data_IF_127845795138
#
_entry.id   IF_127845795138
#
_cell.length_a   1.000
_cell.length_b   1.000
_cell.length_c   1.000
_cell.angle_alpha   90.00
_cell.angle_beta   90.00
_cell.angle_gamma   90.00
#
_symmetry.space_group_name_H-M   'P 1'
#
loop_
_entity.id
_entity.type
_entity.pdbx_description
1 polymer ?
#
# COMPACT_ATOMS: atom_id res chain seq x y z
N UNK A 1 9.71 12.56 6.19
CA UNK A 1 9.94 11.34 6.78
C UNK A 1 10.03 9.84 5.75
N UNK A 2 11.09 9.24 5.89
CA UNK A 2 11.44 7.93 4.87
C UNK A 2 10.88 6.77 5.66
N UNK A 3 10.08 6.26 5.26
CA UNK A 3 9.54 4.98 5.17
C UNK A 3 10.40 3.68 5.60
N UNK A 4 11.06 3.32 6.80
CA UNK A 4 11.80 2.60 7.21
C UNK A 4 12.02 1.48 6.53
N UNK A 5 10.89 0.86 5.82
CA UNK A 5 10.45 -0.54 5.25
C UNK A 5 11.05 -0.59 3.70
N UNK A 6 11.10 1.07 3.30
CA UNK A 6 11.19 1.36 1.73
C UNK A 6 12.80 1.89 1.96
N UNK A 7 13.26 2.64 3.00
CA UNK A 7 14.41 3.05 3.15
C UNK A 7 15.83 2.30 2.75
N UNK A 8 15.43 0.59 3.40
CA UNK A 8 16.53 0.00 3.16
C UNK A 8 16.67 -0.59 1.79
N UNK A 9 15.30 -1.00 1.32
CA UNK A 9 15.20 -1.00 -0.58
C UNK A 9 15.93 -0.11 -0.83
N UNK A 10 15.54 0.79 -1.19
CA UNK A 10 16.14 2.23 -1.52
C UNK A 10 17.80 2.63 -1.59
N UNK A 11 18.41 2.04 -0.51
CA UNK A 11 19.38 2.09 0.19
C UNK A 11 20.42 1.01 -0.79
N UNK A 12 19.68 0.11 -0.99
CA UNK A 12 20.42 -1.17 -1.67
C UNK A 12 20.13 -0.73 -3.40
N UNK A 13 19.10 -0.83 -3.67
CA UNK A 13 18.99 -0.07 -5.33
C UNK A 13 19.62 0.66 -5.57
N UNK A 14 19.83 1.98 -5.02
CA UNK A 14 21.04 2.68 -4.83
C UNK A 14 22.66 2.73 -5.23
N UNK A 15 23.06 1.90 -4.22
CA UNK A 15 24.59 1.61 -3.95
C UNK A 15 24.55 0.09 -4.29
N UNK A 16 23.75 -0.29 -4.71
CA UNK A 16 24.13 -2.15 -5.00
C UNK A 16 24.58 -2.90 -3.35
N UNK A 17 24.52 -2.13 -2.75
CA UNK A 17 25.06 -3.05 -1.12
C UNK A 17 23.62 -3.03 0.02
N UNK A 18 23.84 -3.94 0.63
CA UNK A 18 22.84 -3.66 1.59
C UNK A 18 23.60 -2.93 3.17
N UNK A 19 23.10 -2.13 3.73
CA UNK A 19 23.54 -1.25 4.77
C UNK A 19 24.79 -2.39 5.79
N UNK A 20 25.46 -1.66 6.21
CA UNK A 20 26.47 -2.66 6.70
C UNK A 20 26.48 -2.87 8.09
N UNK A 21 25.37 -2.54 8.70
CA UNK A 21 24.68 -2.73 10.13
C UNK A 21 23.75 -3.94 10.45
N UNK A 22 23.48 -4.25 9.01
CA UNK A 22 22.66 -5.35 9.16
C UNK A 22 23.56 -6.59 9.47
N UNK A 23 23.01 -7.96 9.75
CA UNK A 23 23.18 -9.16 10.16
C UNK A 23 23.34 -9.72 8.71
N UNK A 24 24.32 -11.28 8.61
CA UNK A 24 24.04 -11.90 6.97
C UNK A 24 22.30 -12.60 6.81
N UNK A 25 21.66 -12.61 7.91
CA UNK A 25 20.36 -13.04 7.75
C UNK A 25 19.35 -11.94 6.91
N UNK A 26 19.85 -10.64 7.42
CA UNK A 26 18.91 -9.72 7.62
C UNK A 26 19.62 -8.96 5.80
N UNK A 27 20.34 -9.38 5.87
CA UNK A 27 20.76 -8.61 4.36
C UNK A 27 20.46 -9.86 3.43
N UNK A 28 20.68 -10.51 3.60
CA UNK A 28 20.04 -11.62 2.76
C UNK A 28 18.26 -11.74 2.61
N UNK A 29 17.28 -11.38 3.03
CA UNK A 29 16.06 -10.65 3.20
C UNK A 29 15.94 -10.05 2.45
N UNK A 30 16.95 -9.00 2.77
CA UNK A 30 16.65 -7.36 1.91
C UNK A 30 16.78 -7.85 0.33
N UNK A 31 17.88 -8.58 0.03
CA UNK A 31 17.87 -8.64 -1.20
C UNK A 31 17.04 -9.64 -2.38
N UNK A 32 16.59 -10.68 -1.03
CA UNK A 32 15.04 -11.16 -1.56
C UNK A 32 13.68 -10.31 -1.91
N UNK A 33 13.82 -9.56 -0.99
CA UNK A 33 12.72 -8.61 -0.76
C UNK A 33 12.74 -7.54 -2.09
N UNK A 34 14.34 -6.88 -2.01
CA UNK A 34 14.38 -5.86 -3.48
C UNK A 34 13.80 -6.48 -4.11
N UNK A 35 13.82 -7.62 -4.34
CA UNK A 35 13.98 -8.40 -5.91
C UNK A 35 12.79 -8.27 -7.00
N UNK A 36 11.85 -7.69 -6.33
CA UNK A 36 10.13 -6.91 -7.03
C UNK A 36 10.53 -5.81 -7.11
N UNK A 37 11.18 -5.12 -6.49
CA UNK A 37 11.55 -3.38 -6.49
C UNK A 37 12.65 -2.71 -7.34
N UNK A 38 12.11 -1.43 -8.15
CA UNK A 38 12.65 -1.09 -9.26
C UNK A 38 12.50 0.47 -8.59
N UNK A 39 14.28 1.03 -9.04
CA UNK A 39 14.04 2.58 -8.63
C UNK A 39 14.49 3.05 -9.96
N UNK A 40 13.12 4.35 -10.37
CA UNK A 40 13.41 5.07 -11.58
C UNK A 40 13.22 6.35 -11.57
N UNK A 41 14.02 7.06 -11.46
CA UNK A 41 14.60 8.69 -11.29
C UNK A 41 13.86 9.00 -9.81
N UNK A 42 14.66 8.04 -8.93
CA UNK A 42 14.57 8.49 -7.40
C UNK A 42 13.34 8.02 -6.78
N UNK A 43 12.53 7.49 -7.91
CA UNK A 43 11.14 7.04 -7.28
C UNK A 43 11.31 5.36 -6.97
N UNK A 44 10.59 4.64 -6.21
CA UNK A 44 10.78 2.95 -6.18
C UNK A 44 9.20 2.72 -6.70
N UNK A 45 9.06 1.63 -7.40
CA UNK A 45 7.79 0.78 -7.59
C UNK A 45 7.80 -0.46 -7.32
N UNK A 46 7.01 -1.05 -7.36
CA UNK A 46 7.05 -2.46 -6.84
C UNK A 46 6.24 -3.07 -7.95
N UNK A 47 7.12 -4.54 -8.28
CA UNK A 47 6.27 -5.13 -9.30
C UNK A 47 5.33 -6.13 -8.71
N UNK A 48 4.07 -6.31 -9.34
CA UNK A 48 3.18 -7.12 -8.83
C UNK A 48 2.72 -8.65 -9.49
N UNK A 49 2.07 -9.12 -8.87
CA UNK A 49 2.08 -10.75 -9.95
C UNK A 49 1.47 -10.71 -11.26
N UNK A 50 1.27 -9.73 -11.14
CA UNK A 50 -0.07 -9.12 -12.54
C UNK A 50 1.19 -8.39 -13.39
N UNK A 51 2.49 -8.43 -13.06
CA UNK A 51 3.58 -7.68 -14.15
C UNK A 51 3.06 -5.84 -13.95
N UNK A 52 2.36 -5.74 -13.33
CA UNK A 52 2.43 -4.36 -13.15
C UNK A 52 3.13 -3.21 -12.37
N UNK A 53 3.85 -2.11 -12.85
CA UNK A 53 4.80 -1.52 -11.55
C UNK A 53 3.61 -0.54 -11.11
N UNK A 54 3.61 -0.52 -9.38
CA UNK A 54 2.89 0.10 -8.55
C UNK A 54 3.60 0.92 -8.09
N UNK A 55 3.80 2.25 -8.10
CA UNK A 55 4.49 3.33 -7.13
C UNK A 55 3.74 2.90 -5.83
N UNK A 56 5.52 2.73 -5.23
CA UNK A 56 5.37 2.75 -3.81
C UNK A 56 4.91 3.85 -2.95
N UNK A 57 3.80 4.17 -2.08
CA UNK A 57 2.95 5.23 -1.48
C UNK A 57 4.21 5.16 -0.16
N UNK A 58 4.22 6.58 0.35
CA UNK A 58 5.03 6.86 1.81
C UNK A 58 3.75 6.86 2.51
N UNK A 59 3.75 7.05 3.90
CA UNK A 59 2.83 7.26 5.07
C UNK A 59 2.74 8.31 4.78
N UNK A 60 3.10 9.55 4.60
CA UNK A 60 1.99 10.60 4.44
C UNK A 60 1.36 11.03 3.46
N UNK A 61 1.33 10.04 2.55
CA UNK A 61 0.54 10.21 1.12
C UNK A 61 -0.64 9.36 1.53
N UNK A 62 -0.76 7.94 2.70
CA UNK A 62 -1.85 7.33 2.93
C UNK A 62 -3.33 7.97 2.81
N UNK A 63 -3.51 8.67 4.35
CA UNK A 63 -4.71 9.17 4.32
C UNK A 63 -5.96 9.81 3.07
N UNK A 64 -4.93 10.55 2.30
CA UNK A 64 -5.44 10.84 1.09
C UNK A 64 -5.96 10.16 0.11
N UNK A 65 -4.88 9.41 -0.19
CA UNK A 65 -5.48 7.99 -1.41
C UNK A 65 -6.34 7.08 -0.29
N UNK A 66 -6.44 6.91 0.54
CA UNK A 66 -7.78 6.11 1.30
C UNK A 66 -8.97 6.54 0.57
N UNK A 67 -8.76 8.11 1.24
CA UNK A 67 -10.52 9.12 1.85
C UNK A 67 -10.86 9.08 -0.08
N UNK A 68 -9.77 9.02 -1.18
CA UNK A 68 -10.54 9.44 -2.07
C UNK A 68 -11.18 8.04 -3.00
N UNK A 69 -9.80 6.47 -2.74
CA UNK A 69 -10.26 5.70 -3.00
C UNK A 69 -11.56 4.66 -2.70
N UNK A 70 -12.06 4.94 -1.20
CA UNK A 70 -13.00 4.84 -0.12
C UNK A 70 -14.58 5.53 -0.99
N UNK A 71 -14.19 6.80 -1.21
CA UNK A 71 -15.37 7.74 -1.70
C UNK A 71 -15.79 7.48 -3.33
N UNK A 72 -14.60 7.30 -3.98
CA UNK A 72 -14.83 7.27 -5.52
C UNK A 72 -15.40 8.44 -6.21
N UNK A 73 -15.69 8.35 -7.26
CA UNK A 73 -15.96 9.84 -7.86
C UNK A 73 -17.37 9.74 -8.12
N UNK A 74 -18.28 8.64 -8.01
CA UNK A 74 -19.88 8.39 -7.95
C UNK A 74 -20.25 8.93 -6.68
N UNK A 75 -19.57 9.18 -5.45
CA UNK A 75 -20.21 9.89 -4.57
C UNK A 75 -20.47 8.16 -3.71
N UNK A 76 -20.16 7.28 -4.14
CA UNK A 76 -19.93 6.11 -3.13
C UNK A 76 -18.90 5.35 -2.06
N UNK A 77 -19.82 4.84 -1.39
CA UNK A 77 -18.46 4.09 -0.68
C UNK A 77 -17.92 2.54 -0.19
N UNK A 78 -16.94 2.75 -0.93
CA UNK A 78 -16.51 1.58 -1.09
C UNK A 78 -15.88 0.84 0.03
N UNK A 79 -16.16 -1.21 0.04
CA UNK A 79 -15.84 -1.66 1.60
C UNK A 79 -13.82 -1.62 1.25
N UNK A 80 -13.54 -2.55 2.39
CA UNK A 80 -12.03 -2.16 2.64
C UNK A 80 -11.77 -3.60 0.97
N UNK A 81 -12.21 -4.62 0.87
CA UNK A 81 -11.80 -5.22 -0.23
C UNK A 81 -11.99 -4.35 -1.68
N UNK A 82 -13.10 -3.35 -1.92
CA UNK A 82 -12.70 -2.79 -3.50
C UNK A 82 -12.42 -1.59 -3.16
N UNK A 83 -11.85 -0.71 -1.97
CA UNK A 83 -11.03 0.20 -1.75
C UNK A 83 -9.57 -0.54 -1.82
N UNK A 84 -9.10 -1.39 -1.76
CA UNK A 84 -7.69 -1.81 -1.80
C UNK A 84 -7.73 -1.77 -3.35
N UNK A 85 -8.37 -2.55 -4.10
CA UNK A 85 -8.53 -2.55 -5.28
C UNK A 85 -8.43 -1.17 -6.48
N UNK A 86 -9.56 -0.62 -5.93
CA UNK A 86 -9.02 0.47 -6.28
C UNK A 86 -8.19 1.29 -6.52
N UNK A 87 -7.09 1.31 -5.17
CA UNK A 87 -5.84 2.05 -5.42
C UNK A 87 -4.99 0.67 -6.08
N UNK A 88 -4.94 0.05 -6.03
CA UNK A 88 -3.77 -1.10 -6.89
C UNK A 88 -4.36 -0.59 -8.73
N UNK A 89 -5.79 -0.14 -8.83
CA UNK A 89 -6.07 -0.09 -9.97
C UNK A 89 -5.15 1.22 -10.93
N UNK A 90 -4.92 1.82 -10.00
CA UNK A 90 -4.72 3.43 -10.67
C UNK A 90 -2.99 3.44 -10.20
N UNK A 91 -2.16 2.37 -10.10
CA UNK A 91 -0.81 1.48 -9.88
C UNK A 91 -0.09 2.32 -8.66
N UNK A 92 -1.24 2.42 -7.54
CA UNK A 92 -0.08 2.79 -6.01
C UNK A 92 -0.63 1.82 -5.34
N UNK A 93 0.71 1.44 -4.50
CA UNK A 93 1.22 0.06 -3.41
C UNK A 93 2.05 0.53 -2.76
N UNK A 94 1.66 0.09 -1.18
CA UNK A 94 2.31 -0.16 0.12
C UNK A 94 2.30 -1.44 0.62
N UNK A 95 2.85 -2.10 1.32
CA UNK A 95 2.89 -3.48 2.18
C UNK A 95 1.64 -3.43 2.58
N UNK A 96 1.05 -2.90 3.43
CA UNK A 96 -0.29 -2.97 4.59
C UNK A 96 -1.71 -2.40 3.80
N UNK A 97 -1.96 -2.39 2.53
CA UNK A 97 -2.59 -1.30 1.83
C UNK A 97 -3.80 -2.56 1.91
N UNK A 98 -4.11 -3.84 2.08
CA UNK A 98 -5.50 -4.38 2.17
C UNK A 98 -5.77 -3.95 3.42
N UNK A 99 -4.68 -4.11 4.60
CA UNK A 99 -5.22 -3.98 6.13
C UNK A 99 -5.14 -2.42 6.47
N UNK A 100 -4.70 -1.52 5.77
CA UNK A 100 -5.07 -0.19 5.69
C UNK A 100 -6.10 0.53 5.10
N UNK A 101 -6.43 -0.09 3.73
CA UNK A 101 -7.97 -0.10 3.40
C UNK A 101 -9.37 -0.57 4.90
N UNK A 102 -8.62 -1.70 4.85
CA UNK A 102 -10.06 -2.63 6.08
C UNK A 102 -9.93 -1.55 6.86
N UNK A 103 -9.24 -0.99 8.28
CA UNK A 103 -9.27 -0.35 9.06
C UNK A 103 -9.67 0.78 8.66
N UNK A 104 -9.42 1.43 7.43
CA UNK A 104 -10.12 3.19 7.18
C UNK A 104 -11.71 3.40 7.22
N UNK A 105 -12.15 1.83 6.01
CA UNK A 105 -13.61 1.82 6.03
C UNK A 105 -14.28 1.09 6.81
N UNK A 106 -13.46 0.71 8.07
CA UNK A 106 -13.99 0.29 9.68
C UNK A 106 -14.42 1.51 10.35
N UNK A 107 -13.57 2.59 10.21
CA UNK A 107 -13.58 3.69 10.66
C UNK A 107 -14.23 5.03 10.02
N UNK A 108 -14.67 4.85 8.77
CA UNK A 108 -15.73 5.72 8.28
C UNK A 108 -17.23 6.05 8.81
N UNK A 109 -17.19 7.30 9.48
CA UNK A 109 -18.47 7.41 10.23
C UNK A 109 -19.46 7.51 9.22
N UNK A 110 -19.50 7.40 8.50
CA UNK A 110 -20.62 8.09 7.08
C UNK A 110 -20.89 6.36 6.86
N UNK A 111 -20.18 5.13 6.81
CA UNK A 111 -20.11 3.58 6.86
C UNK A 111 -21.07 3.28 7.84
N UNK A 112 -20.06 3.73 9.03
CA UNK A 112 -20.86 3.04 10.13
C UNK A 112 -22.05 3.47 10.45
N UNK A 113 -22.39 4.93 9.91
CA UNK A 113 -24.37 5.47 9.85
C UNK A 113 -25.26 4.20 9.66
N UNK A 114 -24.68 4.29 8.05
CA UNK A 114 -25.33 3.71 6.77
C UNK A 114 -25.78 2.11 7.14
N UNK A 115 -24.49 1.56 7.25
CA UNK A 115 -24.13 -0.19 7.14
C UNK A 115 -25.31 -1.00 8.33
N UNK A 116 -25.05 -0.72 7.48
CA UNK A 116 -25.48 -1.56 8.33
C UNK A 116 -24.62 -2.75 7.85
N UNK A 117 -25.35 -2.59 7.77
CA UNK A 117 -24.71 -3.59 7.96
C UNK A 117 -24.64 -4.16 8.02
N UNK A 118 -24.94 -4.58 7.69
CA UNK A 118 -24.89 -4.98 7.19
C UNK A 118 -24.43 -5.46 6.65
N UNK A 119 -24.82 -6.18 6.72
CA UNK A 119 -24.27 -6.52 6.30
C UNK A 119 -24.68 -6.78 5.93
N UNK A 120 -25.20 -6.67 6.26
CA UNK A 120 -25.10 -7.28 6.08
C UNK A 120 -24.87 -7.61 5.63
N UNK A 121 -25.20 -7.49 5.76
CA UNK A 121 -24.98 -7.91 5.94
C UNK A 121 -25.59 -7.79 5.39
N UNK A 122 -26.21 -8.18 5.55
CA UNK A 122 -26.07 -8.39 5.40
C UNK A 122 -26.30 -8.22 5.49
N UNK A 123 -26.67 -8.09 4.75
CA UNK A 123 -27.49 -8.30 5.19
C UNK A 123 -27.66 -8.56 4.96
N UNK A 124 -28.52 -8.64 5.15
CA UNK A 124 -28.62 -9.16 4.66
C UNK A 124 -28.92 -9.02 4.38
#
# INVERSE_FOLDING_TARGET
MVDEYFQDIVQYLSTGFPPTEMTTQQKKQLVVRAADFTLIAGQLYKMGPDEILRRCVLEHEKPLILAEAHSGAAGGHYAGKATAQNILTVELWWPTIHKDAREYCHSCDICQRTGKPSRRDEMP
#
